data_IF_808174137901
#
_entry.id   IF_808174137901
#
_cell.length_a   1.000
_cell.length_b   1.000
_cell.length_c   1.000
_cell.angle_alpha   90.00
_cell.angle_beta   90.00
_cell.angle_gamma   90.00
#
_symmetry.space_group_name_H-M   'P 1'
#
loop_
_entity.id
_entity.type
_entity.pdbx_description
1 polymer ?
#
# COMPACT_ATOMS: atom_id res chain seq x y z
N UNK A 1 -23.16 -13.55 65.43
CA UNK A 1 -23.80 -13.87 64.36
C UNK A 1 -24.48 -13.25 63.67
N UNK A 2 -24.45 -11.81 62.30
CA UNK A 2 -24.75 -11.62 61.80
C UNK A 2 -25.56 -12.27 60.61
N UNK A 3 -26.93 -11.07 60.48
CA UNK A 3 -28.14 -11.92 59.58
C UNK A 3 -27.61 -11.61 58.27
N UNK A 4 -27.89 -13.06 57.42
CA UNK A 4 -27.58 -13.11 56.28
C UNK A 4 -29.10 -11.81 55.57
N UNK A 5 -28.35 -10.83 55.06
CA UNK A 5 -29.79 -10.49 54.08
C UNK A 5 -29.43 -11.15 52.56
N UNK A 6 -30.76 -11.88 51.93
CA UNK A 6 -30.65 -12.29 51.06
C UNK A 6 -31.48 -11.10 50.34
N UNK A 7 -30.21 -10.80 49.26
CA UNK A 7 -31.02 -10.04 48.04
C UNK A 7 -31.77 -10.71 47.06
N UNK A 8 -33.20 -10.18 47.15
CA UNK A 8 -33.93 -10.76 46.04
C UNK A 8 -33.38 -10.24 45.02
N UNK A 9 -33.74 -11.20 43.73
CA UNK A 9 -32.92 -11.16 42.71
C UNK A 9 -33.92 -10.09 41.40
N UNK A 10 -33.33 -8.98 40.91
CA UNK A 10 -33.68 -8.11 39.92
C UNK A 10 -34.90 -8.96 38.86
N UNK A 11 -36.36 -8.09 39.37
CA UNK A 11 -37.29 -8.59 38.24
C UNK A 11 -36.94 -8.53 36.98
N UNK A 12 -36.50 -9.11 36.19
CA UNK A 12 -36.52 -8.89 34.49
C UNK A 12 -37.55 -8.48 34.10
N UNK A 13 -37.32 -7.69 32.93
CA UNK A 13 -38.37 -7.22 32.10
C UNK A 13 -39.26 -7.87 31.25
N UNK A 14 -40.34 -7.53 31.26
CA UNK A 14 -41.20 -8.42 30.65
C UNK A 14 -40.77 -9.10 28.97
N UNK A 15 -39.95 -8.04 28.27
CA UNK A 15 -39.70 -7.62 27.12
C UNK A 15 -38.11 -7.78 26.61
N UNK A 16 -37.43 -8.80 27.43
CA UNK A 16 -36.05 -9.31 27.27
C UNK A 16 -36.46 -10.52 26.78
N UNK A 17 -35.85 -10.71 25.67
CA UNK A 17 -36.65 -12.34 24.52
C UNK A 17 -37.40 -12.36 23.63
N UNK A 18 -37.97 -11.13 24.24
CA UNK A 18 -39.43 -11.52 22.76
C UNK A 18 -39.31 -11.35 21.60
N UNK A 19 -39.46 -12.78 21.30
CA UNK A 19 -39.81 -12.98 20.16
C UNK A 19 -40.80 -12.26 18.78
N UNK A 20 -40.66 -11.65 17.97
CA UNK A 20 -42.14 -11.21 17.32
C UNK A 20 -42.86 -12.79 15.89
N UNK A 21 -44.03 -12.71 16.11
CA UNK A 21 -44.31 -13.54 15.31
C UNK A 21 -43.86 -13.74 14.11
N UNK A 22 -43.97 -14.27 12.83
CA UNK A 22 -43.83 -14.50 11.81
C UNK A 22 -44.54 -13.69 10.80
N UNK A 23 -45.77 -13.53 10.96
CA UNK A 23 -46.55 -12.45 10.45
C UNK A 23 -46.53 -11.16 11.02
N UNK A 24 -46.25 -10.63 12.31
CA UNK A 24 -45.76 -9.64 13.09
C UNK A 24 -44.27 -9.09 12.34
N UNK A 25 -42.74 -9.92 11.73
CA UNK A 25 -42.40 -9.54 10.96
C UNK A 25 -41.92 -9.44 9.11
N UNK A 26 -43.25 -10.14 8.86
CA UNK A 26 -43.72 -9.97 7.95
C UNK A 26 -43.92 -8.47 7.44
N UNK A 27 -45.01 -8.14 8.06
CA UNK A 27 -45.33 -6.94 8.14
C UNK A 27 -44.70 -5.43 8.50
N UNK A 28 -44.00 -5.94 9.21
CA UNK A 28 -42.51 -4.99 9.53
C UNK A 28 -41.54 -5.02 8.18
N UNK A 29 -41.01 -5.82 8.14
CA UNK A 29 -40.45 -5.55 6.57
C UNK A 29 -40.99 -5.52 5.18
N UNK A 30 -42.49 -5.49 5.49
CA UNK A 30 -43.33 -4.62 3.85
C UNK A 30 -43.31 -3.41 4.14
N UNK A 31 -43.52 -3.00 5.58
CA UNK A 31 -43.29 -1.49 5.71
C UNK A 31 -42.03 -0.72 5.90
N UNK A 32 -41.00 -1.51 5.86
CA UNK A 32 -39.75 -1.16 5.58
C UNK A 32 -39.03 -0.84 3.96
N UNK A 33 -39.43 -1.76 3.46
CA UNK A 33 -38.84 -2.14 2.34
C UNK A 33 -39.20 -1.23 1.73
N UNK A 34 -38.25 -0.66 0.58
CA UNK A 34 -37.92 0.63 0.24
C UNK A 34 -37.81 2.01 0.39
N UNK A 35 -38.02 1.58 1.72
CA UNK A 35 -37.95 3.42 2.45
C UNK A 35 -36.32 4.04 2.39
N UNK A 36 -36.12 5.00 1.87
CA UNK A 36 -34.85 5.63 2.18
C UNK A 36 -34.76 6.43 3.25
N UNK A 37 -33.61 6.76 4.11
CA UNK A 37 -33.41 7.92 4.96
C UNK A 37 -33.74 9.45 3.78
N UNK A 38 -34.26 10.33 4.52
CA UNK A 38 -34.48 11.42 4.07
C UNK A 38 -32.69 12.29 3.92
N UNK A 39 -32.27 13.05 3.05
CA UNK A 39 -31.22 13.63 2.76
C UNK A 39 -30.91 14.64 4.43
N UNK A 40 -31.69 15.28 4.76
CA UNK A 40 -31.85 15.37 6.38
C UNK A 40 -31.69 14.81 7.49
N UNK A 41 -31.97 13.45 7.53
CA UNK A 41 -32.24 12.49 8.45
C UNK A 41 -30.53 11.59 8.06
N UNK A 42 -30.37 11.17 7.38
CA UNK A 42 -28.96 10.97 7.02
C UNK A 42 -27.23 11.72 7.21
N UNK A 43 -27.65 13.47 7.17
CA UNK A 43 -27.08 14.46 8.10
C UNK A 43 -27.06 14.60 9.37
N UNK A 44 -28.34 14.25 9.89
CA UNK A 44 -28.79 14.16 11.35
C UNK A 44 -27.35 13.23 12.15
N UNK A 45 -27.67 11.70 11.48
CA UNK A 45 -26.83 10.86 11.94
C UNK A 45 -25.80 10.70 11.26
N UNK A 46 -24.85 12.11 10.52
CA UNK A 46 -23.49 11.69 10.31
C UNK A 46 -22.89 12.85 11.23
N UNK A 47 -23.70 13.74 11.64
CA UNK A 47 -23.23 14.71 12.59
C UNK A 47 -23.29 14.13 13.95
N UNK A 48 -24.76 13.10 13.90
CA UNK A 48 -24.12 12.27 15.90
C UNK A 48 -22.99 11.59 15.44
N UNK A 49 -22.78 10.90 14.54
CA UNK A 49 -22.12 9.79 14.41
C UNK A 49 -20.12 10.22 14.60
N UNK A 50 -20.14 11.82 14.07
CA UNK A 50 -18.94 12.39 13.45
C UNK A 50 -18.30 12.06 15.21
N UNK A 51 -17.00 11.83 15.38
CA UNK A 51 -16.40 12.58 16.51
C UNK A 51 -16.81 11.58 18.05
N UNK A 52 -17.85 11.01 17.91
CA UNK A 52 -18.13 9.81 19.02
C UNK A 52 -16.66 9.12 19.20
N UNK A 53 -15.32 8.64 20.08
CA UNK A 53 -14.64 7.85 19.81
C UNK A 53 -15.11 7.07 20.86
N UNK A 54 -14.96 5.43 19.75
CA UNK A 54 -15.69 4.56 20.67
C UNK A 54 -14.30 4.64 22.19
N UNK A 55 -15.20 3.75 23.27
CA UNK A 55 -14.27 3.46 24.58
C UNK A 55 -13.16 2.47 23.89
N UNK A 56 -12.28 2.81 24.84
CA UNK A 56 -11.28 1.68 25.16
C UNK A 56 -11.72 0.11 25.24
N UNK A 57 -12.50 -0.24 26.30
CA UNK A 57 -13.35 -1.25 26.63
C UNK A 57 -14.44 -1.87 25.67
N UNK A 58 -15.10 -0.85 24.56
CA UNK A 58 -15.80 -1.18 23.82
C UNK A 58 -15.24 -1.49 22.42
N UNK A 59 -13.70 -0.51 22.26
CA UNK A 59 -13.37 -1.28 21.25
C UNK A 59 -12.73 -2.97 21.40
N UNK A 60 -12.63 -3.04 22.66
CA UNK A 60 -11.70 -4.04 23.18
C UNK A 60 -13.10 -5.09 23.22
N UNK A 61 -13.77 -5.01 23.23
CA UNK A 61 -14.79 -6.17 22.79
C UNK A 61 -15.30 -6.26 21.75
N UNK A 62 -15.29 -5.09 20.77
CA UNK A 62 -15.20 -5.20 19.65
C UNK A 62 -14.45 -6.17 18.26
N UNK A 63 -12.73 -6.07 19.20
CA UNK A 63 -11.37 -6.33 18.66
C UNK A 63 -11.93 -8.04 19.41
N UNK A 64 -12.47 -8.49 20.61
CA UNK A 64 -12.71 -9.70 20.84
C UNK A 64 -13.49 -10.53 20.55
N UNK A 65 -14.77 -9.95 19.60
CA UNK A 65 -15.76 -10.66 18.79
C UNK A 65 -15.04 -10.50 17.48
N UNK A 66 -14.39 -10.04 17.20
CA UNK A 66 -14.08 -9.89 15.75
C UNK A 66 -12.81 -11.30 15.49
N UNK A 67 -12.02 -11.11 16.91
CA UNK A 67 -11.27 -12.19 16.95
C UNK A 67 -11.89 -13.57 16.95
N UNK A 68 -12.69 -14.03 17.96
CA UNK A 68 -13.60 -15.25 17.63
C UNK A 68 -14.44 -15.45 16.63
N UNK A 69 -14.46 -14.43 15.73
CA UNK A 69 -14.89 -15.12 14.41
C UNK A 69 -13.56 -15.13 13.37
N UNK A 70 -12.49 -15.98 13.58
CA UNK A 70 -11.59 -16.47 12.91
C UNK A 70 -12.11 -17.92 12.29
N UNK A 71 -12.63 -17.59 10.81
CA UNK A 71 -13.05 -18.39 10.19
C UNK A 71 -12.45 -19.85 10.17
N UNK A 72 -12.81 -21.11 10.57
CA UNK A 72 -12.33 -22.41 10.61
C UNK A 72 -11.35 -22.50 9.84
N UNK A 73 -10.42 -23.48 10.02
CA UNK A 73 -9.38 -23.70 9.36
C UNK A 73 -10.20 -23.90 8.01
N UNK A 74 -10.86 -24.69 7.75
CA UNK A 74 -11.29 -25.44 6.50
C UNK A 74 -12.66 -24.76 6.05
N UNK A 75 -13.20 -23.54 6.71
CA UNK A 75 -13.77 -22.47 6.02
C UNK A 75 -13.18 -21.35 4.97
N UNK A 76 -11.67 -21.22 5.74
CA UNK A 76 -10.72 -20.20 5.09
C UNK A 76 -10.66 -21.10 4.22
N UNK A 77 -9.67 -22.12 4.27
CA UNK A 77 -9.40 -22.95 2.80
C UNK A 77 -10.30 -22.99 1.68
N UNK A 78 -11.63 -23.15 1.87
CA UNK A 78 -12.82 -23.38 1.27
C UNK A 78 -12.90 -22.14 0.46
N UNK A 79 -13.12 -20.42 1.41
CA UNK A 79 -13.32 -19.53 0.54
C UNK A 79 -11.45 -19.32 0.26
N UNK A 80 -10.30 -19.46 0.32
CA UNK A 80 -9.11 -19.54 -0.26
C UNK A 80 -9.07 -20.16 -1.89
N UNK A 81 -9.63 -21.45 -1.91
CA UNK A 81 -10.09 -22.31 -3.05
C UNK A 81 -10.82 -21.33 -4.20
N UNK A 82 -12.08 -21.07 -3.66
CA UNK A 82 -13.22 -20.21 -4.39
C UNK A 82 -12.73 -18.78 -4.99
N UNK A 83 -11.48 -17.87 -3.75
CA UNK A 83 -11.45 -16.92 -4.65
C UNK A 83 -10.22 -17.18 -5.98
N UNK A 84 -9.35 -18.18 -5.62
CA UNK A 84 -8.75 -18.53 -6.58
C UNK A 84 -8.82 -18.77 -7.73
N UNK A 85 -10.13 -20.16 -7.86
CA UNK A 85 -10.80 -20.60 -8.99
C UNK A 85 -11.15 -18.99 -9.61
N UNK A 86 -12.07 -18.04 -8.75
CA UNK A 86 -12.18 -16.88 -9.40
C UNK A 86 -11.15 -16.17 -10.34
N UNK A 87 -9.94 -16.46 -9.56
CA UNK A 87 -8.69 -14.88 -10.18
C UNK A 87 -8.38 -16.39 -11.35
N UNK A 88 -8.64 -17.24 -11.69
CA UNK A 88 -8.05 -18.42 -12.88
C UNK A 88 -8.78 -18.10 -14.11
N UNK A 89 -10.71 -18.03 -13.04
CA UNK A 89 -11.30 -17.42 -14.18
C UNK A 89 -11.23 -16.26 -15.20
N UNK A 90 -11.19 -15.31 -14.31
CA UNK A 90 -10.64 -13.99 -14.44
C UNK A 90 -9.58 -13.38 -15.54
N UNK A 91 -8.35 -14.30 -15.25
CA UNK A 91 -7.06 -14.02 -15.67
C UNK A 91 -7.60 -14.87 -17.36
N UNK A 92 -7.92 -15.66 -17.35
CA UNK A 92 -8.25 -16.46 -18.82
C UNK A 92 -8.89 -15.53 -19.34
N UNK A 93 -10.07 -14.93 -19.01
CA UNK A 93 -10.73 -13.94 -19.55
C UNK A 93 -10.13 -12.65 -20.35
N UNK A 94 -9.33 -12.22 -19.16
CA UNK A 94 -8.12 -11.60 -19.73
C UNK A 94 -7.15 -11.80 -20.62
N UNK A 95 -7.09 -12.98 -20.70
CA UNK A 95 -5.88 -13.63 -21.73
C UNK A 95 -6.33 -13.04 -23.17
N UNK A 96 -7.87 -14.29 -22.81
CA UNK A 96 -8.49 -13.97 -24.23
C UNK A 96 -8.88 -12.60 -24.76
N UNK A 97 -9.04 -11.32 -23.66
CA UNK A 97 -9.41 -10.22 -24.37
C UNK A 97 -8.04 -9.73 -24.59
N UNK A 98 -7.03 -9.47 -24.36
CA UNK A 98 -5.61 -8.95 -24.73
C UNK A 98 -4.96 -9.77 -25.83
N UNK A 99 -5.45 -11.03 -25.99
CA UNK A 99 -5.69 -11.17 -27.29
C UNK A 99 -5.70 -10.53 -28.57
N UNK A 100 -6.68 -9.47 -28.36
CA UNK A 100 -7.31 -8.37 -29.35
C UNK A 100 -6.12 -7.38 -29.28
N UNK A 101 -5.18 -7.38 -29.60
CA UNK A 101 -4.16 -6.95 -30.29
C UNK A 101 -4.57 -6.68 -31.88
N UNK A 102 -5.45 -5.25 -32.11
CA UNK A 102 -6.06 -5.15 -33.62
C UNK A 102 -4.47 -5.32 -34.06
N UNK A 103 -4.28 -5.92 -35.54
CA UNK A 103 -3.24 -5.69 -36.61
C UNK A 103 -3.09 -3.89 -36.58
N UNK A 104 -2.22 -3.70 -37.07
CA UNK A 104 -1.69 -2.34 -37.48
C UNK A 104 -3.06 -1.97 -38.88
N UNK A 105 -3.62 -2.78 -39.07
CA UNK A 105 -4.57 -1.98 -40.54
C UNK A 105 -5.84 -2.23 -39.90
N UNK A 106 -5.63 -3.50 -38.88
CA UNK A 106 -7.58 -2.98 -38.11
C UNK A 106 -7.50 -1.96 -37.38
N UNK A 107 -6.03 -1.49 -36.54
CA UNK A 107 -6.37 0.12 -36.14
C UNK A 107 -6.41 1.24 -36.78
N UNK A 108 -5.67 1.10 -37.99
CA UNK A 108 -5.90 2.13 -39.22
C UNK A 108 -7.21 2.49 -39.61
N UNK A 109 -7.97 1.53 -39.86
CA UNK A 109 -9.52 1.49 -40.38
C UNK A 109 -10.35 1.92 -39.35
N UNK A 110 -9.84 1.53 -37.88
CA UNK A 110 -10.51 2.02 -36.95
C UNK A 110 -10.58 3.53 -36.42
N UNK A 111 -9.47 3.67 -36.51
CA UNK A 111 -8.92 5.30 -36.69
C UNK A 111 -9.24 6.51 -37.83
N UNK A 112 -9.58 5.59 -38.77
CA UNK A 112 -10.03 6.27 -39.66
C UNK A 112 -11.74 6.74 -40.04
N UNK A 113 -12.18 5.55 -39.70
CA UNK A 113 -13.52 5.41 -39.34
C UNK A 113 -14.11 6.52 -38.34
N UNK A 114 -13.16 6.27 -36.75
CA UNK A 114 -13.51 7.38 -35.91
C UNK A 114 -13.36 8.74 -36.13
N UNK A 115 -12.14 9.34 -37.25
CA UNK A 115 -11.80 10.33 -37.43
C UNK A 115 -12.93 10.98 -38.57
N UNK A 116 -13.75 9.96 -39.94
CA UNK A 116 -14.34 10.79 -40.19
C UNK A 116 -15.67 10.94 -40.01
N UNK A 117 -15.80 9.87 -38.85
CA UNK A 117 -17.48 10.47 -38.14
C UNK A 117 -17.38 11.49 -37.06
N UNK A 118 -16.07 12.16 -37.07
CA UNK A 118 -15.93 13.12 -35.56
C UNK A 118 -15.56 14.57 -36.42
N UNK A 119 -15.24 14.51 -38.16
CA UNK A 119 -14.81 15.15 -38.54
C UNK A 119 -15.98 16.53 -38.98
N UNK A 120 -15.83 17.61 -38.49
CA UNK A 120 -17.01 18.50 -39.37
C UNK A 120 -18.07 18.58 -37.76
N UNK A 121 -18.01 17.39 -36.83
CA UNK A 121 -18.74 17.21 -35.54
C UNK A 121 -18.87 18.50 -34.61
N UNK A 122 -19.91 19.39 -34.80
CA UNK A 122 -19.78 20.80 -34.23
C UNK A 122 -20.25 20.78 -32.63
N UNK A 123 -19.92 20.82 -31.55
CA UNK A 123 -20.44 20.43 -30.30
C UNK A 123 -21.33 21.76 -29.80
N UNK A 124 -22.47 21.53 -29.72
CA UNK A 124 -23.30 22.61 -29.07
C UNK A 124 -22.96 23.71 -28.57
N UNK A 125 -23.62 24.91 -28.31
CA UNK A 125 -22.68 25.92 -27.17
C UNK A 125 -23.24 25.64 -25.93
N UNK A 126 -24.14 24.82 -25.57
CA UNK A 126 -24.31 24.48 -24.14
C UNK A 126 -23.41 23.45 -23.86
N UNK A 127 -23.01 22.37 -24.47
CA UNK A 127 -21.85 21.34 -24.34
C UNK A 127 -20.47 22.11 -24.42
N UNK A 128 -20.35 22.98 -24.75
CA UNK A 128 -19.24 23.54 -24.75
C UNK A 128 -18.99 24.77 -23.49
N UNK A 129 -20.33 25.17 -23.40
CA UNK A 129 -19.81 25.63 -22.12
C UNK A 129 -19.94 25.35 -20.67
N UNK A 130 -20.30 23.63 -20.77
CA UNK A 130 -19.98 22.91 -19.69
C UNK A 130 -18.69 22.29 -20.34
N UNK A 131 -18.59 22.02 -20.69
CA UNK A 131 -16.81 21.69 -21.28
C UNK A 131 -15.71 22.67 -20.95
N UNK A 132 -16.39 23.88 -20.53
CA UNK A 132 -15.63 24.72 -20.94
C UNK A 132 -15.28 25.90 -19.28
N UNK A 133 -16.66 25.14 -18.13
CA UNK A 133 -16.93 25.20 -17.05
C UNK A 133 -15.63 24.36 -16.20
N UNK A 134 -16.02 23.13 -16.89
CA UNK A 134 -15.05 22.09 -16.03
C UNK A 134 -13.80 22.17 -16.69
N UNK A 135 -13.30 23.04 -17.57
CA UNK A 135 -11.96 23.20 -17.89
C UNK A 135 -11.66 24.20 -16.99
N UNK A 136 -12.19 25.28 -17.26
CA UNK A 136 -12.06 26.22 -16.05
C UNK A 136 -11.46 26.24 -14.28
N UNK A 137 -10.79 24.97 -14.36
CA UNK A 137 -10.46 24.86 -12.72
C UNK A 137 -9.49 25.48 -12.75
N UNK A 138 -8.00 25.14 -12.84
CA UNK A 138 -7.20 25.11 -12.01
C UNK A 138 -5.91 25.85 -12.66
N UNK A 139 -5.91 27.24 -13.62
CA UNK A 139 -4.56 28.27 -13.88
C UNK A 139 -3.33 28.14 -12.95
N UNK A 140 -2.43 27.20 -13.70
CA UNK A 140 -1.37 27.12 -12.45
C UNK A 140 -0.88 28.78 -12.59
N UNK A 141 -0.68 29.80 -11.30
CA UNK A 141 -0.42 30.78 -12.12
C UNK A 141 1.14 31.29 -12.14
N UNK A 142 1.82 30.63 -11.78
CA UNK A 142 3.41 31.00 -12.42
C UNK A 142 2.84 30.62 -14.29
N UNK A 143 2.50 29.73 -15.06
CA UNK A 143 2.61 29.40 -16.03
C UNK A 143 1.65 30.61 -16.63
N UNK A 144 0.50 31.28 -15.76
CA UNK A 144 -0.51 32.29 -16.66
C UNK A 144 0.64 33.35 -16.57
N UNK A 145 1.00 33.73 -15.28
CA UNK A 145 1.96 34.87 -15.26
C UNK A 145 2.87 35.36 -16.48
N UNK A 146 3.45 33.55 -16.96
CA UNK A 146 4.53 33.56 -17.29
C UNK A 146 4.40 33.51 -19.39
N UNK A 147 3.22 33.35 -19.34
CA UNK A 147 1.97 33.80 -20.80
C UNK A 147 1.46 34.69 -21.02
N UNK A 148 1.20 35.22 -19.95
CA UNK A 148 0.22 36.76 -19.58
C UNK A 148 1.25 37.57 -21.35
N UNK A 149 0.50 38.12 -21.80
CA UNK A 149 0.78 38.87 -23.19
C UNK A 149 2.20 38.55 -24.45
N UNK A 150 2.40 37.47 -24.12
CA UNK A 150 3.24 36.82 -25.24
C UNK A 150 2.57 36.21 -26.17
N UNK A 151 2.79 36.84 -27.62
CA UNK A 151 2.10 36.71 -28.72
C UNK A 151 2.51 34.66 -28.55
N UNK A 152 1.18 34.18 -29.56
CA UNK A 152 0.98 32.74 -29.80
C UNK A 152 1.65 32.08 -30.26
N UNK A 153 2.72 32.49 -31.12
CA UNK A 153 4.23 32.21 -31.89
C UNK A 153 5.26 31.28 -31.19
N UNK A 154 5.60 32.09 -29.99
CA UNK A 154 6.11 31.01 -28.67
C UNK A 154 6.12 30.06 -28.28
N UNK A 155 4.44 29.77 -28.34
CA UNK A 155 3.86 28.38 -27.88
C UNK A 155 3.80 27.62 -29.13
N UNK A 156 3.48 27.77 -30.16
CA UNK A 156 3.84 26.98 -31.53
C UNK A 156 5.51 26.47 -31.59
N UNK A 157 6.38 27.39 -31.49
CA UNK A 157 7.30 27.22 -31.36
C UNK A 157 8.32 26.28 -30.57
N UNK A 158 7.60 26.72 -29.44
CA UNK A 158 8.33 25.65 -28.14
C UNK A 158 7.39 24.63 -28.40
N UNK A 159 6.13 24.41 -28.73
CA UNK A 159 5.68 22.96 -28.76
C UNK A 159 6.19 21.93 -30.38
N UNK A 160 6.89 23.09 -31.04
CA UNK A 160 7.56 22.97 -32.24
C UNK A 160 8.67 21.49 -32.15
N UNK A 161 9.77 22.56 -30.93
CA UNK A 161 11.08 21.72 -30.75
C UNK A 161 10.37 20.51 -29.60
N UNK A 162 9.65 20.43 -29.25
CA UNK A 162 8.47 19.52 -27.90
C UNK A 162 8.73 17.88 -28.54
N UNK A 163 7.67 18.88 -30.25
CA UNK A 163 7.04 17.25 -31.12
C UNK A 163 8.26 17.26 -31.60
N UNK A 164 9.84 17.94 -32.06
CA UNK A 164 10.74 16.82 -32.85
C UNK A 164 11.53 15.98 -31.80
N UNK A 165 10.93 15.90 -30.23
CA UNK A 165 11.96 15.07 -29.60
C UNK A 165 11.35 13.91 -28.74
N UNK A 166 10.05 13.35 -29.45
CA UNK A 166 9.59 11.87 -29.00
C UNK A 166 11.04 10.93 -29.00
N UNK A 167 11.13 10.33 -27.73
CA UNK A 167 12.38 9.19 -27.84
C UNK A 167 13.70 9.87 -28.14
N UNK A 168 14.32 11.30 -28.19
CA UNK A 168 15.72 11.40 -27.78
C UNK A 168 15.87 10.74 -26.62
N UNK A 169 16.63 9.45 -26.05
CA UNK A 169 17.89 9.00 -25.23
C UNK A 169 18.72 10.21 -24.59
N UNK A 170 18.20 10.51 -23.45
CA UNK A 170 19.86 11.46 -22.62
C UNK A 170 20.53 10.54 -22.97
N UNK A 171 22.38 11.37 -23.84
CA UNK A 171 23.44 10.99 -24.15
C UNK A 171 23.88 10.74 -22.71
N UNK A 172 24.67 9.51 -22.76
CA UNK A 172 25.32 8.76 -21.48
C UNK A 172 26.04 9.92 -21.40
N UNK A 173 26.17 10.97 -20.80
CA UNK A 173 27.32 12.22 -20.05
C UNK A 173 25.93 12.77 -19.73
N UNK A 174 24.35 13.04 -20.36
CA UNK A 174 23.32 13.53 -20.00
C UNK A 174 22.71 12.37 -18.70
N UNK A 175 22.50 11.30 -19.04
CA UNK A 175 22.04 10.64 -17.56
C UNK A 175 23.27 10.27 -16.93
N UNK A 176 24.87 9.94 -17.18
CA UNK A 176 25.37 10.84 -15.91
C UNK A 176 25.50 11.65 -14.82
N UNK A 177 25.21 12.64 -15.62
CA UNK A 177 24.86 14.00 -14.86
C UNK A 177 23.88 14.00 -13.85
N UNK A 178 22.48 13.24 -14.39
CA UNK A 178 21.34 13.15 -14.03
C UNK A 178 21.36 12.29 -13.12
N UNK A 179 22.24 10.82 -13.18
CA UNK A 179 22.27 10.34 -12.29
C UNK A 179 23.00 10.26 -10.50
N UNK A 180 24.05 11.12 -11.30
CA UNK A 180 24.94 11.52 -10.24
C UNK A 180 24.35 13.12 -9.18
N UNK A 181 23.50 13.21 -9.83
CA UNK A 181 22.80 14.56 -8.80
C UNK A 181 21.78 14.00 -8.38
N UNK A 182 21.02 12.63 -8.42
CA UNK A 182 20.37 11.43 -7.72
C UNK A 182 20.71 10.69 -6.68
N UNK A 183 22.36 10.42 -6.33
CA UNK A 183 23.00 9.18 -6.17
C UNK A 183 23.04 10.00 -4.56
N UNK A 184 22.99 10.92 -4.45
CA UNK A 184 23.45 11.77 -3.10
C UNK A 184 22.72 12.57 -2.35
N UNK A 185 20.93 12.41 -2.99
CA UNK A 185 19.97 13.18 -1.94
C UNK A 185 18.82 12.45 -1.30
N UNK A 186 19.19 12.87 0.01
CA UNK A 186 18.98 11.59 0.76
C UNK A 186 17.02 12.11 0.90
N UNK A 187 16.81 13.75 0.64
CA UNK A 187 15.44 13.78 0.15
C UNK A 187 14.56 12.89 -0.58
N UNK A 188 15.09 13.00 -2.03
CA UNK A 188 14.76 12.15 -3.01
C UNK A 188 15.05 10.59 -2.69
N UNK A 189 15.96 9.88 -1.68
CA UNK A 189 15.76 8.65 -1.73
C UNK A 189 14.70 8.35 -0.60
N UNK A 190 14.59 9.28 0.45
CA UNK A 190 13.71 9.08 1.04
C UNK A 190 11.78 9.20 0.97
N UNK A 191 12.14 9.59 -0.06
CA UNK A 191 10.77 10.33 -0.95
C UNK A 191 10.11 8.52 -1.75
N UNK A 192 11.35 8.00 -2.93
CA UNK A 192 11.07 7.14 -3.50
C UNK A 192 11.21 5.78 -2.18
N UNK A 193 11.06 5.85 -1.23
CA UNK A 193 11.23 5.06 0.04
C UNK A 193 9.75 5.15 0.19
N UNK A 194 9.36 5.83 0.80
CA UNK A 194 8.08 6.20 0.69
C UNK A 194 6.84 5.85 -0.09
N UNK A 195 7.14 6.26 -1.13
CA UNK A 195 6.63 5.85 -2.36
C UNK A 195 5.89 4.75 -2.78
N UNK A 196 7.66 3.30 -2.68
CA UNK A 196 7.52 2.17 -2.52
C UNK A 196 6.95 1.67 -1.50
N UNK A 197 6.43 2.04 -0.55
CA UNK A 197 6.38 1.40 1.21
C UNK A 197 7.40 1.08 1.51
N UNK A 198 8.45 1.22 1.40
CA UNK A 198 9.42 0.91 2.05
C UNK A 198 9.46 1.40 3.85
N UNK A 199 8.19 0.82 4.30
CA UNK A 199 7.78 0.45 5.99
C UNK A 199 8.07 -1.20 6.06
N UNK A 200 8.46 -0.96 7.04
CA UNK A 200 8.73 -2.62 7.91
C UNK A 200 7.78 -3.76 7.61
N UNK A 201 7.67 -4.44 6.44
CA UNK A 201 6.67 -5.44 6.16
C UNK A 201 6.84 -6.21 7.11
N UNK A 202 5.45 -7.45 6.60
CA UNK A 202 5.12 -8.17 8.06
C UNK A 202 6.34 -8.72 8.43
N UNK A 203 6.75 -9.07 7.80
CA UNK A 203 8.30 -10.57 8.30
C UNK A 203 9.06 -9.48 8.56
N UNK A 204 9.50 -8.50 7.92
CA UNK A 204 10.43 -7.30 9.00
C UNK A 204 9.70 -7.14 10.21
N UNK A 205 8.53 -6.43 10.63
CA UNK A 205 8.29 -6.46 11.74
C UNK A 205 8.48 -7.80 12.56
N UNK A 206 8.50 -9.01 12.33
CA UNK A 206 8.36 -9.74 12.91
C UNK A 206 9.78 -9.99 13.94
N UNK A 207 10.17 -9.75 12.31
CA UNK A 207 12.11 -10.15 13.17
C UNK A 207 12.56 -8.46 13.98
N UNK A 208 12.05 -7.58 13.32
CA UNK A 208 12.12 -6.14 14.54
C UNK A 208 11.62 -6.89 15.76
N UNK A 209 10.42 -7.54 15.74
CA UNK A 209 10.21 -7.58 17.53
C UNK A 209 10.91 -9.01 17.96
N UNK A 210 11.65 -9.36 17.30
CA UNK A 210 11.78 -11.07 18.01
C UNK A 210 13.74 -10.03 18.23
N UNK A 211 13.88 -9.21 17.53
CA UNK A 211 15.62 -8.53 17.58
C UNK A 211 15.34 -7.85 19.08
N UNK A 212 14.27 -7.18 19.11
CA UNK A 212 14.00 -6.41 20.50
C UNK A 212 13.67 -7.26 21.40
N UNK A 213 13.28 -8.59 21.38
CA UNK A 213 13.12 -9.06 22.93
C UNK A 213 14.30 -10.13 23.04
N UNK A 214 14.86 -10.07 22.25
CA UNK A 214 16.47 -10.66 21.89
C UNK A 214 17.76 -10.10 22.60
N UNK A 215 17.45 -8.41 22.12
CA UNK A 215 18.12 -7.27 22.44
C UNK A 215 17.40 -6.30 22.76
N UNK A 216 17.21 -6.00 23.84
CA UNK A 216 16.30 -4.68 24.54
C UNK A 216 16.96 -3.47 24.44
N UNK A 217 17.91 -3.17 24.45
CA UNK A 217 18.92 -2.53 24.58
C UNK A 217 19.80 -1.70 23.43
N UNK A 218 20.29 -2.54 22.57
CA UNK A 218 20.61 -2.31 21.27
C UNK A 218 20.18 -1.60 20.34
N UNK A 219 19.22 -1.02 20.28
CA UNK A 219 18.16 0.37 19.96
C UNK A 219 18.23 -0.07 18.42
N UNK A 220 18.06 -0.95 17.94
CA UNK A 220 17.52 -1.81 16.69
C UNK A 220 16.62 -0.76 15.60
N UNK A 221 17.01 -0.25 14.34
CA UNK A 221 16.51 1.14 13.71
C UNK A 221 16.27 0.29 12.60
N UNK A 222 14.82 0.02 12.21
CA UNK A 222 14.37 -0.22 10.25
C UNK A 222 14.64 1.01 9.37
N UNK A 223 15.38 0.97 8.19
CA UNK A 223 16.04 1.60 7.45
C UNK A 223 16.50 3.24 7.31
N UNK A 224 17.15 3.31 8.37
CA UNK A 224 17.51 4.91 8.99
C UNK A 224 17.89 5.67 7.92
N UNK A 225 18.18 5.21 6.48
CA UNK A 225 18.90 6.04 5.19
C UNK A 225 20.42 6.10 5.34
N UNK A 226 21.18 4.65 6.06
CA UNK A 226 22.39 4.15 6.03
C UNK A 226 22.68 3.76 4.85
N UNK A 227 23.37 4.04 4.00
CA UNK A 227 24.27 3.36 2.62
C UNK A 227 25.21 2.63 2.95
N UNK A 228 25.51 1.43 2.51
CA UNK A 228 26.73 1.01 2.65
C UNK A 228 27.34 0.58 0.69
N UNK A 229 28.25 1.33 0.16
CA UNK A 229 28.76 0.70 -1.23
C UNK A 229 27.03 1.29 -2.22
N UNK A 230 26.27 1.78 -2.04
CA UNK A 230 24.82 2.37 -2.39
C UNK A 230 24.15 1.01 -2.53
N UNK A 231 24.35 0.06 -1.40
CA UNK A 231 23.09 -0.42 -0.87
C UNK A 231 22.70 -0.71 0.75
N UNK A 232 21.42 -0.32 0.84
CA UNK A 232 20.60 -0.38 2.06
C UNK A 232 20.56 -1.57 2.68
N UNK A 233 20.74 -1.98 4.01
CA UNK A 233 20.34 -2.78 4.75
C UNK A 233 19.40 -2.47 5.37
N UNK A 234 18.25 -3.51 5.56
CA UNK A 234 16.84 -3.58 6.28
C UNK A 234 17.18 -2.58 7.80
N UNK A 235 17.46 -3.54 8.79
CA UNK A 235 18.17 -3.24 10.11
C UNK A 235 19.53 -2.59 10.91
N UNK A 236 19.58 -1.91 11.24
CA UNK A 236 20.72 -1.80 12.09
C UNK A 236 20.53 -1.51 13.38
N UNK A 237 22.02 -1.59 13.89
CA UNK A 237 22.28 -1.13 15.65
C UNK A 237 22.23 0.68 15.69
N UNK A 238 22.02 1.23 16.35
CA UNK A 238 22.08 2.65 16.82
C UNK A 238 22.89 3.00 17.44
N UNK A 239 23.76 2.10 18.62
CA UNK A 239 24.47 2.24 20.06
C UNK A 239 25.96 2.28 19.13
N UNK A 240 26.50 2.78 18.08
CA UNK A 240 27.48 3.12 16.82
C UNK A 240 27.98 1.73 16.79
N UNK A 241 27.69 0.22 17.31
CA UNK A 241 28.26 -0.58 16.63
C UNK A 241 27.71 -1.46 14.90
N UNK A 242 28.60 -1.45 14.26
CA UNK A 242 28.81 -1.37 12.79
C UNK A 242 28.23 -2.90 12.42
N UNK A 243 26.76 -2.94 12.83
CA UNK A 243 26.60 -4.49 12.78
C UNK A 243 24.34 -4.11 12.03
N UNK A 244 24.74 -4.89 10.51
CA UNK A 244 23.38 -4.89 9.78
C UNK A 244 23.07 -5.92 9.84
N UNK A 245 21.64 -6.25 9.53
CA UNK A 245 20.67 -7.30 9.35
C UNK A 245 19.74 -6.80 8.19
N UNK A 246 20.01 -7.98 7.25
CA UNK A 246 18.59 -8.36 5.95
C UNK A 246 18.10 -9.63 6.28
N UNK A 247 16.49 -8.88 6.00
CA UNK A 247 15.98 -10.17 5.91
C UNK A 247 15.34 -10.46 4.58
N UNK A 248 15.70 -11.69 3.80
CA UNK A 248 15.39 -12.41 2.56
C UNK A 248 13.83 -13.12 2.96
N UNK A 249 12.97 -12.26 1.94
CA UNK A 249 11.96 -13.00 1.46
C UNK A 249 11.82 -13.86 0.80
N UNK A 250 11.86 -15.24 1.04
CA UNK A 250 11.79 -16.52 -0.08
C UNK A 250 10.98 -16.22 -1.52
N UNK A 251 10.11 -15.61 -1.71
CA UNK A 251 9.72 -14.68 -3.14
C UNK A 251 10.71 -14.21 -3.72
N UNK A 252 11.46 -12.89 -2.83
CA UNK A 252 11.86 -12.23 -3.54
C UNK A 252 13.27 -12.90 -3.92
N UNK A 253 13.70 -13.39 -3.06
CA UNK A 253 14.90 -13.78 -3.31
C UNK A 253 15.20 -15.51 -3.70
N UNK A 254 14.28 -16.07 -4.18
CA UNK A 254 14.38 -17.19 -4.35
C UNK A 254 15.62 -17.62 -5.90
N UNK A 255 16.19 -16.77 -6.25
CA UNK A 255 17.31 -17.13 -7.07
C UNK A 255 18.15 -16.47 -6.36
N UNK A 256 18.56 -16.01 -5.46
CA UNK A 256 20.45 -15.73 -4.62
C UNK A 256 20.78 -16.74 -4.48
N UNK A 257 21.93 -16.90 -4.75
CA UNK A 257 22.92 -18.09 -4.43
C UNK A 257 23.41 -17.85 -3.01
N UNK A 258 23.76 -18.40 -2.72
CA UNK A 258 24.87 -18.61 -1.50
C UNK A 258 26.09 -17.59 -1.82
N UNK A 259 26.75 -18.01 -3.18
CA UNK A 259 27.90 -16.95 -3.39
C UNK A 259 27.11 -15.33 -3.46
N UNK A 260 26.30 -15.30 -4.04
CA UNK A 260 25.38 -13.64 -3.92
C UNK A 260 25.51 -12.94 -2.55
N UNK A 261 24.94 -13.88 -1.36
CA UNK A 261 25.13 -13.66 -0.29
C UNK A 261 25.91 -13.43 0.36
N UNK A 262 27.01 -14.07 -0.05
CA UNK A 262 28.26 -13.68 0.49
C UNK A 262 29.24 -12.83 0.30
N UNK A 263 29.29 -12.22 -1.38
CA UNK A 263 29.54 -11.34 -1.61
C UNK A 263 28.73 -9.93 -1.39
N UNK A 264 27.33 -10.18 -1.14
CA UNK A 264 26.47 -8.89 -0.45
C UNK A 264 27.36 -8.88 1.38
N UNK A 265 28.12 -9.54 2.24
CA UNK A 265 28.43 -9.69 3.18
C UNK A 265 30.01 -9.08 3.15
N UNK A 266 30.47 -9.87 1.93
CA UNK A 266 32.13 -9.01 1.98
C UNK A 266 31.79 -7.81 1.35
N UNK A 267 31.02 -6.64 0.68
CA UNK A 267 30.69 -5.60 0.45
C UNK A 267 30.70 -4.63 1.97
N UNK A 268 29.86 -5.71 2.57
CA UNK A 268 29.96 -4.73 3.85
C UNK A 268 31.04 -4.67 4.86
N UNK A 269 31.67 -5.79 5.24
CA UNK A 269 33.00 -6.22 5.68
C UNK A 269 33.94 -5.11 5.35
N UNK A 270 33.79 -4.85 3.81
CA UNK A 270 34.90 -4.10 3.02
C UNK A 270 34.58 -2.76 3.55
N UNK A 271 33.43 -2.35 3.89
CA UNK A 271 33.25 -1.14 4.53
C UNK A 271 33.25 -1.19 5.99
N UNK A 272 33.59 -1.91 6.79
CA UNK A 272 33.81 -2.22 8.07
C UNK A 272 32.44 -2.67 8.62
N UNK A 273 31.51 -2.65 7.88
CA UNK A 273 30.14 -3.56 8.84
C UNK A 273 30.07 -4.90 8.72
N UNK A 274 29.53 -5.91 9.97
CA UNK A 274 29.23 -6.90 9.55
C UNK A 274 27.74 -7.06 9.18
N UNK A 275 27.56 -8.12 8.40
CA UNK A 275 25.94 -8.31 7.80
C UNK A 275 25.44 -9.52 7.94
N UNK A 276 24.19 -9.64 8.67
CA UNK A 276 23.52 -10.79 8.96
C UNK A 276 22.14 -10.89 8.14
N UNK A 277 22.13 -11.87 7.31
CA UNK A 277 21.29 -12.61 6.64
C UNK A 277 20.34 -13.24 7.20
N UNK A 278 19.26 -13.62 7.13
CA UNK A 278 18.08 -14.21 7.80
C UNK A 278 16.73 -13.95 6.37
N UNK A 279 16.64 -15.46 6.16
CA UNK A 279 16.31 -15.82 5.24
C UNK A 279 14.22 -16.31 6.06
N UNK A 280 13.57 -15.99 4.96
CA UNK A 280 11.96 -15.93 5.62
C UNK A 280 11.92 -17.66 6.07
N UNK A 281 11.90 -18.68 5.31
CA UNK A 281 11.95 -19.75 5.61
C UNK A 281 12.55 -20.09 7.12
N UNK A 282 13.95 -19.63 7.46
CA UNK A 282 14.71 -20.15 8.21
C UNK A 282 14.24 -19.48 9.74
N UNK A 283 13.65 -17.95 9.44
CA UNK A 283 13.06 -17.64 10.82
C UNK A 283 11.65 -17.90 11.30
N UNK A 284 11.14 -18.35 10.14
CA UNK A 284 9.60 -18.81 10.49
C UNK A 284 9.63 -20.97 11.20
N UNK A 285 10.49 -21.25 10.36
CA UNK A 285 10.95 -22.54 11.24
C UNK A 285 11.58 -22.72 12.16
N UNK A 286 12.61 -21.36 12.78
CA UNK A 286 13.63 -21.61 13.54
C UNK A 286 14.29 -20.28 14.56
N UNK A 287 12.49 -19.38 15.09
CA UNK A 287 13.27 -17.79 15.24
C UNK A 287 14.48 -17.75 16.56
N UNK A 288 15.07 -18.93 16.72
CA UNK A 288 15.97 -18.74 17.98
C UNK A 288 17.12 -18.57 16.95
N UNK A 289 17.51 -19.03 15.23
CA UNK A 289 18.62 -18.76 14.82
C UNK A 289 19.02 -17.03 14.44
N UNK A 290 17.81 -16.22 14.65
CA UNK A 290 18.24 -14.71 14.31
C UNK A 290 19.20 -14.46 15.39
N UNK A 291 18.86 -14.82 17.14
CA UNK A 291 19.48 -14.46 17.88
C UNK A 291 20.89 -14.97 18.02
N UNK A 292 21.36 -16.39 17.74
CA UNK A 292 22.60 -16.95 17.44
C UNK A 292 23.50 -16.63 16.00
N UNK A 293 22.53 -16.04 15.06
CA UNK A 293 23.23 -15.47 14.32
C UNK A 293 23.78 -13.61 14.75
N UNK A 294 23.33 -13.28 15.33
CA UNK A 294 23.65 -11.58 16.01
C UNK A 294 24.28 -11.54 17.00
N UNK A 295 24.10 -12.86 17.89
CA UNK A 295 25.43 -13.18 18.46
C UNK A 295 27.12 -13.61 18.10
N UNK A 296 26.80 -14.34 16.72
CA UNK A 296 28.23 -14.70 16.44
C UNK A 296 29.15 -13.36 15.77
N UNK A 297 27.67 -12.68 15.13
CA UNK A 297 28.28 -10.98 14.11
C UNK A 297 28.69 -10.37 15.34
N UNK A 298 28.47 -9.90 16.66
CA UNK A 298 28.64 -9.31 17.86
C UNK A 298 29.77 -9.86 18.33
N UNK A 299 30.81 -11.24 18.46
CA UNK A 299 31.71 -11.30 18.50
C UNK A 299 32.95 -11.06 17.86
N UNK A 300 32.15 -10.94 16.34
CA UNK A 300 33.39 -10.24 15.19
C UNK A 300 33.45 -9.05 15.31
N UNK A 301 32.60 -8.09 15.73
CA UNK A 301 32.55 -6.52 15.84
C UNK A 301 33.53 -6.10 16.77
N UNK A 302 33.36 -6.59 18.37
CA UNK A 302 34.21 -6.52 19.23
C UNK A 302 35.40 -7.18 19.46
N UNK A 303 35.68 -7.65 18.18
CA UNK A 303 37.32 -7.29 18.38
C UNK A 303 38.44 -6.23 17.46
#
# INVERSE_FOLDING_TARGET
MPSAMLSQPAKMSPLVGFRHTPEARMKMAIARKGRRLSPEHRDHLRISLIGHPVSASTRAKISRALQCHGLAPESRAKLSASLKERWQKDRERLSKSQSRVLSPEALARRSASVSAALMGHQVSEETRAKMSASKKGRPNPKVSAATKGKPRPWVAESNRRRKGKPGKRASLETRAKLSASHKNNPAAARATALALSLHPNRLERRVLAAMIDAFPDDGWQFNPGVTVHGKIPDFIRSDGVRLAVDVHGDYWHRNDTPEMCQARQELFRSAGWDLVIIWEHEFNERPTLLKRRVMRALKTVNK
#
